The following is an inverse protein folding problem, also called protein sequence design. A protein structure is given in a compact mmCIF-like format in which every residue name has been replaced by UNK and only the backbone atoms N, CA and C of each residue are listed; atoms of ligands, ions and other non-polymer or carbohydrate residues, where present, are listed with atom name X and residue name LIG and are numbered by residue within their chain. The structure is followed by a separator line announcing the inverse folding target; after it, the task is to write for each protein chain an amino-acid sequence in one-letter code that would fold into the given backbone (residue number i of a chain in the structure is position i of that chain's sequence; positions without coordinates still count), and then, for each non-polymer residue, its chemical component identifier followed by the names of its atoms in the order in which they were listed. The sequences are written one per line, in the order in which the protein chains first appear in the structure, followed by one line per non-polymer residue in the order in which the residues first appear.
data_IF_099129898390
#
_entry.id   IF_099129898390
#
_cell.length_a   1.000
_cell.length_b   1.000
_cell.length_c   1.000
_cell.angle_alpha   90.00
_cell.angle_beta   90.00
_cell.angle_gamma   90.00
#
_symmetry.space_group_name_H-M   'P 1'
#
loop_
_entity.id
_entity.type
_entity.pdbx_description
1 polymer ?
#
# COMPACT_ATOMS: atom_id res chain seq x y z
N UNK A 1 -18.43 -9.62 1.72
CA UNK A 1 -17.88 -8.12 1.44
C UNK A 1 -16.51 -8.55 0.81
N UNK A 2 -16.70 -7.49 -0.51
CA UNK A 2 -16.00 -7.67 -1.29
C UNK A 2 -14.01 -7.89 -0.95
N UNK A 3 -13.04 -8.27 -0.96
CA UNK A 3 -11.94 -8.06 -0.58
C UNK A 3 -11.51 -6.98 -1.23
N UNK A 4 -10.51 -6.10 -0.61
CA UNK A 4 -9.88 -4.81 -1.18
C UNK A 4 -8.41 -5.38 -1.50
N UNK A 5 -7.90 -4.94 -2.19
CA UNK A 5 -6.23 -5.01 -2.97
C UNK A 5 -6.23 -3.71 -3.57
N UNK A 6 -4.59 -3.24 -3.23
CA UNK A 6 -3.79 -2.37 -3.78
C UNK A 6 -2.68 -3.24 -4.74
N UNK A 7 -2.26 -3.05 -5.75
CA UNK A 7 -1.39 -3.54 -6.02
C UNK A 7 -0.35 -3.32 -7.00
N UNK A 8 -0.18 -2.15 -6.99
CA UNK A 8 0.67 -0.80 -7.66
C UNK A 8 0.68 0.31 -6.55
N UNK A 9 1.64 0.27 -6.06
CA UNK A 9 1.63 1.21 -4.58
C UNK A 9 3.36 1.84 -4.82
N UNK A 10 3.71 2.65 -5.33
CA UNK A 10 5.57 2.71 -5.34
C UNK A 10 5.40 3.58 -3.81
N UNK A 11 7.18 4.03 -3.96
CA UNK A 11 7.70 4.14 -2.25
C UNK A 11 8.46 5.31 -3.12
N UNK A 12 9.19 5.78 -1.54
CA UNK A 12 10.34 6.84 -1.99
C UNK A 12 11.49 6.12 -2.86
N UNK A 13 11.49 4.74 -2.61
CA UNK A 13 12.79 4.12 -3.00
C UNK A 13 12.27 3.82 -5.03
N UNK A 14 11.54 4.52 -5.71
CA UNK A 14 10.86 4.69 -6.94
C UNK A 14 10.79 6.52 -6.96
N UNK A 15 9.71 6.46 -7.71
CA UNK A 15 8.98 8.00 -7.82
C UNK A 15 7.54 8.60 -7.00
N UNK A 16 7.56 7.15 -6.44
CA UNK A 16 6.53 7.33 -5.34
C UNK A 16 6.69 8.39 -4.06
N UNK A 17 6.24 8.84 -3.16
CA UNK A 17 5.81 9.55 -2.42
C UNK A 17 5.74 9.56 -0.49
N UNK A 18 5.71 8.55 -0.15
CA UNK A 18 5.84 7.91 0.67
C UNK A 18 6.65 6.55 1.34
N UNK A 19 6.90 6.28 2.30
CA UNK A 19 7.93 5.31 3.41
C UNK A 19 7.44 3.86 2.87
N UNK A 20 7.48 2.72 2.92
CA UNK A 20 6.92 1.43 3.50
C UNK A 20 5.87 1.41 4.20
N UNK A 21 6.52 1.92 5.92
CA UNK A 21 5.54 2.02 6.72
C UNK A 21 4.16 2.87 6.54
N UNK A 22 4.40 3.84 5.91
CA UNK A 22 3.15 4.85 5.52
C UNK A 22 2.36 3.65 4.71
N UNK A 23 2.86 3.44 3.55
CA UNK A 23 2.19 2.44 2.47
C UNK A 23 1.61 1.49 4.14
N UNK A 24 2.18 0.64 4.66
CA UNK A 24 1.55 -0.77 5.53
C UNK A 24 0.82 0.08 6.49
N UNK A 25 0.97 1.04 7.21
CA UNK A 25 -0.32 2.05 8.24
C UNK A 25 -1.29 1.69 7.75
N UNK A 26 -1.06 2.66 6.08
CA UNK A 26 -2.37 2.97 5.45
C UNK A 26 -3.12 2.03 5.01
N UNK A 27 -2.61 0.92 4.20
CA UNK A 27 -3.03 -0.70 3.98
C UNK A 27 -3.95 -0.86 5.25
N UNK A 28 -3.50 -0.94 6.38
CA UNK A 28 -4.28 -1.57 7.48
C UNK A 28 -5.28 -0.19 7.86
N UNK A 29 -5.07 0.80 8.31
CA UNK A 29 -6.43 1.72 8.04
C UNK A 29 -7.48 1.27 6.95
N UNK A 30 -6.99 1.27 5.96
CA UNK A 30 -7.88 0.61 4.48
C UNK A 30 -8.55 -0.35 4.80
N UNK A 31 -8.77 -1.32 5.62
CA UNK A 31 -8.35 -2.90 5.93
C UNK A 31 -8.06 -3.27 4.54
N UNK A 32 -7.38 -3.24 3.55
CA UNK A 32 -6.59 -3.76 2.55
C UNK A 32 -6.34 -5.51 3.04
N UNK A 33 -6.63 -6.33 2.48
CA UNK A 33 -6.54 -8.10 2.37
C UNK A 33 -5.58 -8.17 1.92
N UNK A 34 -4.68 -7.80 0.95
CA UNK A 34 -2.90 -7.12 0.90
C UNK A 34 -2.76 -6.30 0.01
N UNK A 35 -1.03 -5.62 0.03
CA UNK A 35 -1.05 -4.50 -0.79
C UNK A 35 0.39 -5.14 -1.33
N UNK A 36 0.43 -5.24 -2.82
CA UNK A 36 1.88 -4.94 -3.55
C UNK A 36 2.47 -3.52 -3.76
N UNK A 37 4.40 -3.41 -2.65
CA UNK A 37 5.32 -2.53 -3.36
C UNK A 37 5.70 -2.36 -5.14
N UNK A 38 5.93 -2.07 -5.56
CA UNK A 38 6.28 -2.32 -6.98
C UNK A 38 6.73 -0.98 -7.32
#
# INVERSE_FOLDING_TARGET
MLPKFDLHVHTFYSDGSSSVESVLEEAQRKKLEAVAVT
#
